data_IF_150696034264
#
_entry.id   IF_150696034264
#
_cell.length_a   1.000
_cell.length_b   1.000
_cell.length_c   1.000
_cell.angle_alpha   90.00
_cell.angle_beta   90.00
_cell.angle_gamma   90.00
#
_symmetry.space_group_name_H-M   'P 1'
#
loop_
_entity.id
_entity.type
_entity.pdbx_description
1 polymer ?
#
# COMPACT_ATOMS: atom_id res chain seq x y z
N UNK A 1 35.62 0.72 -10.32
CA UNK A 1 35.00 0.06 -8.76
C UNK A 1 34.11 1.15 -8.43
N UNK A 2 32.74 1.55 -8.44
CA UNK A 2 32.18 2.15 -8.37
C UNK A 2 31.58 2.78 -6.32
N UNK A 3 31.83 3.55 -6.22
CA UNK A 3 31.56 3.98 -4.75
C UNK A 3 30.12 3.89 -4.26
N UNK A 4 29.18 3.50 -4.93
CA UNK A 4 28.18 3.04 -4.54
C UNK A 4 27.35 1.82 -4.51
N UNK A 5 28.35 0.62 -4.82
CA UNK A 5 28.23 -0.53 -5.01
C UNK A 5 28.93 -1.43 -3.77
N UNK A 6 28.20 -2.22 -3.58
CA UNK A 6 28.72 -3.37 -2.31
C UNK A 6 29.56 -4.42 -2.79
N UNK A 7 30.41 -4.16 -4.11
CA UNK A 7 31.14 -5.09 -5.22
C UNK A 7 32.28 -5.51 -4.60
N UNK A 8 32.75 -4.40 -3.97
CA UNK A 8 34.43 -4.30 -3.21
C UNK A 8 34.08 -5.48 -1.59
N UNK A 9 32.81 -5.10 -1.12
CA UNK A 9 32.58 -6.45 0.09
C UNK A 9 32.88 -7.46 -0.35
N UNK A 10 32.30 -8.04 -1.42
CA UNK A 10 32.13 -9.76 -1.99
C UNK A 10 33.51 -9.98 -2.51
N UNK A 11 34.19 -9.02 -2.69
CA UNK A 11 36.11 -9.69 -3.26
C UNK A 11 37.18 -9.27 -1.83
N UNK A 12 36.67 -8.59 -0.85
CA UNK A 12 37.30 -8.35 0.39
C UNK A 12 36.32 -8.39 1.67
N UNK A 13 36.25 -9.62 2.67
CA UNK A 13 35.70 -9.75 3.64
C UNK A 13 35.91 -8.98 4.41
N UNK A 14 36.89 -8.48 4.61
CA UNK A 14 37.30 -8.16 5.89
C UNK A 14 37.22 -6.61 6.20
N UNK A 15 36.31 -6.44 4.91
CA UNK A 15 35.79 -4.73 5.02
C UNK A 15 34.04 -4.62 5.08
N UNK A 16 33.50 -5.90 5.01
CA UNK A 16 32.14 -6.27 5.17
C UNK A 16 31.30 -5.48 6.17
N UNK A 17 29.99 -4.68 6.13
CA UNK A 17 29.77 -4.03 6.85
C UNK A 17 28.80 -5.12 8.12
N UNK A 18 28.64 -5.07 8.93
CA UNK A 18 27.37 -6.76 9.69
C UNK A 18 26.47 -6.86 9.47
N UNK A 19 25.79 -5.46 8.70
CA UNK A 19 24.19 -5.71 8.07
C UNK A 19 23.93 -6.99 6.49
N UNK A 20 25.74 -7.06 5.94
CA UNK A 20 25.85 -7.19 4.75
C UNK A 20 26.42 -8.63 5.32
N UNK A 21 25.32 -9.75 3.92
CA UNK A 21 25.69 -11.13 3.52
C UNK A 21 25.98 -11.62 2.11
N UNK A 22 27.43 -11.66 2.47
CA UNK A 22 27.70 -12.08 1.04
C UNK A 22 28.61 -13.65 1.02
N UNK A 23 27.99 -14.75 1.94
CA UNK A 23 28.55 -15.39 1.67
C UNK A 23 27.21 -16.75 0.97
N UNK A 24 26.12 -16.08 0.96
CA UNK A 24 24.99 -16.78 0.17
C UNK A 24 25.48 -16.40 -0.90
N UNK A 25 25.67 -15.61 -1.59
CA UNK A 25 25.62 -15.24 -2.97
C UNK A 25 27.09 -15.74 -3.68
N UNK A 26 27.97 -15.35 -2.73
CA UNK A 26 29.35 -16.04 -3.17
C UNK A 26 29.00 -17.74 -3.59
N UNK A 27 28.62 -18.42 -2.04
CA UNK A 27 28.28 -19.82 -2.48
C UNK A 27 27.59 -20.28 -3.78
N UNK A 28 26.20 -19.00 -4.00
CA UNK A 28 25.64 -19.67 -5.87
C UNK A 28 26.91 -19.67 -6.80
N UNK A 29 27.38 -18.34 -6.94
CA UNK A 29 27.90 -17.71 -8.10
C UNK A 29 29.35 -18.79 -8.00
N UNK A 30 29.94 -19.58 -7.30
CA UNK A 30 31.40 -20.04 -6.93
C UNK A 30 32.58 -19.24 -6.58
N UNK A 31 32.85 -18.49 -5.99
CA UNK A 31 33.29 -17.59 -4.56
C UNK A 31 33.44 -15.96 -5.89
N UNK A 32 34.15 -15.75 -4.66
CA UNK A 32 34.71 -14.28 -5.17
C UNK A 32 35.09 -13.47 -6.68
N UNK A 33 36.24 -14.30 -7.25
CA UNK A 33 37.12 -14.39 -8.28
C UNK A 33 35.99 -14.69 -9.41
N UNK A 34 35.01 -15.56 -9.57
CA UNK A 34 33.58 -16.08 -10.36
C UNK A 34 32.43 -14.96 -10.12
N UNK A 35 32.04 -14.10 -8.93
CA UNK A 35 31.05 -13.06 -9.20
C UNK A 35 32.04 -11.61 -9.18
N UNK A 36 33.53 -11.63 -9.43
CA UNK A 36 34.05 -10.61 -9.88
C UNK A 36 33.87 -10.80 -11.31
N UNK A 37 34.23 -11.61 -12.14
CA UNK A 37 34.09 -11.87 -13.61
C UNK A 37 32.71 -11.72 -14.02
N UNK A 38 31.52 -12.49 -13.72
CA UNK A 38 30.27 -12.11 -13.60
C UNK A 38 29.87 -10.85 -13.69
N UNK A 39 30.24 -10.08 -12.51
CA UNK A 39 30.29 -8.38 -12.66
C UNK A 39 30.88 -7.98 -14.02
N UNK A 40 31.97 -8.49 -14.22
CA UNK A 40 32.79 -7.34 -15.06
C UNK A 40 32.25 -7.77 -16.67
N UNK A 41 31.72 -9.35 -17.30
CA UNK A 41 31.20 -9.61 -17.83
C UNK A 41 30.02 -8.81 -18.74
N UNK A 42 29.47 -7.77 -17.79
CA UNK A 42 28.06 -7.13 -17.67
C UNK A 42 26.97 -7.74 -18.23
N UNK A 43 26.03 -7.01 -18.29
CA UNK A 43 24.76 -7.75 -18.93
C UNK A 43 24.61 -8.45 -20.57
N UNK A 44 24.12 -9.43 -20.36
CA UNK A 44 23.65 -10.44 -21.19
C UNK A 44 22.92 -9.52 -22.42
N UNK A 45 23.32 -10.02 -23.82
CA UNK A 45 22.78 -9.29 -24.87
C UNK A 45 20.79 -8.89 -24.52
N UNK A 46 20.67 -10.66 -24.61
CA UNK A 46 18.97 -10.73 -24.16
C UNK A 46 18.41 -9.58 -23.31
N UNK A 47 19.15 -9.28 -22.26
CA UNK A 47 18.65 -8.35 -21.07
C UNK A 47 18.94 -6.67 -21.49
N UNK A 48 19.50 -6.21 -22.58
CA UNK A 48 20.16 -5.04 -22.78
C UNK A 48 18.54 -4.49 -23.75
N UNK A 49 18.29 -5.63 -24.67
CA UNK A 49 16.96 -6.20 -25.41
C UNK A 49 15.67 -5.84 -25.32
N UNK A 50 15.57 -6.81 -23.73
CA UNK A 50 14.42 -6.84 -22.94
C UNK A 50 14.57 -5.14 -22.16
N UNK A 51 15.58 -3.95 -21.86
CA UNK A 51 15.28 -2.80 -21.43
C UNK A 51 15.32 -2.20 -22.91
N UNK A 52 15.84 -2.20 -23.84
CA UNK A 52 15.74 -1.47 -24.90
C UNK A 52 14.35 -1.27 -25.84
N UNK A 53 13.47 -2.42 -25.09
CA UNK A 53 12.04 -2.74 -25.57
C UNK A 53 11.13 -1.41 -25.24
N UNK A 54 10.05 -1.14 -26.73
CA UNK A 54 9.19 -0.08 -26.40
C UNK A 54 8.13 -0.33 -25.16
N UNK A 55 8.16 -1.62 -25.28
CA UNK A 55 7.04 -2.31 -24.32
C UNK A 55 7.73 -3.47 -23.51
N UNK A 56 7.89 -2.86 -22.52
CA UNK A 56 8.99 -3.73 -21.74
C UNK A 56 7.88 -4.99 -20.59
N UNK A 57 7.62 -6.03 -20.73
CA UNK A 57 7.13 -6.93 -20.21
C UNK A 57 7.04 -6.75 -18.48
N UNK A 58 6.55 -6.95 -17.43
CA UNK A 58 6.88 -6.63 -16.15
C UNK A 58 7.50 -7.55 -15.51
N UNK A 59 7.32 -9.10 -16.60
CA UNK A 59 8.15 -9.98 -16.20
C UNK A 59 9.72 -10.06 -16.98
N UNK A 60 10.79 -10.32 -16.76
CA UNK A 60 11.87 -10.85 -17.29
C UNK A 60 12.47 -11.77 -16.71
N UNK A 61 12.62 -12.63 -18.03
CA UNK A 61 13.00 -14.36 -17.91
C UNK A 61 12.77 -14.94 -19.22
N UNK A 62 13.62 -16.50 -19.26
CA UNK A 62 13.39 -17.05 -20.00
C UNK A 62 11.10 -17.62 -20.55
N UNK A 63 10.93 -17.82 -21.55
CA UNK A 63 9.79 -18.25 -22.01
C UNK A 63 9.27 -18.66 -21.10
N UNK A 64 9.81 -20.24 -20.41
CA UNK A 64 9.20 -21.19 -19.44
C UNK A 64 8.70 -20.52 -17.99
N UNK A 65 9.37 -19.67 -17.83
CA UNK A 65 9.76 -18.55 -16.14
C UNK A 65 8.06 -17.55 -16.67
N UNK A 66 8.13 -17.22 -17.57
CA UNK A 66 7.65 -15.81 -17.85
C UNK A 66 5.81 -16.74 -17.75
N UNK A 67 5.59 -17.71 -18.52
CA UNK A 67 4.38 -18.63 -18.93
C UNK A 67 4.06 -19.09 -17.31
N UNK A 68 5.20 -19.32 -16.42
CA UNK A 68 4.85 -19.89 -15.06
C UNK A 68 4.57 -18.81 -14.09
N UNK A 69 5.10 -17.44 -14.44
CA UNK A 69 4.57 -16.31 -13.56
C UNK A 69 3.06 -15.86 -13.96
N UNK A 70 2.87 -15.54 -15.12
CA UNK A 70 1.77 -15.39 -16.20
C UNK A 70 0.43 -16.14 -15.60
N UNK A 71 0.42 -17.43 -14.98
CA UNK A 71 -0.48 -18.50 -14.73
C UNK A 71 -1.13 -17.71 -13.32
N UNK A 72 -2.18 -17.05 -13.14
CA UNK A 72 -3.09 -16.53 -12.10
C UNK A 72 -2.94 -17.38 -10.73
N UNK A 73 -1.93 -16.88 -10.08
CA UNK A 73 -1.91 -17.74 -8.56
C UNK A 73 -3.41 -18.08 -7.53
N UNK A 74 -4.28 -17.28 -8.06
CA UNK A 74 -5.57 -17.55 -7.47
C UNK A 74 -6.92 -16.81 -8.37
N UNK A 75 -7.83 -16.41 -7.81
CA UNK A 75 -9.13 -15.33 -8.35
C UNK A 75 -8.58 -14.20 -8.38
N UNK A 76 -8.44 -13.13 -9.36
CA UNK A 76 -7.90 -11.78 -9.63
C UNK A 76 -8.56 -10.59 -8.64
N UNK A 77 -8.30 -10.68 -7.16
CA UNK A 77 -9.23 -9.55 -6.36
C UNK A 77 -9.25 -8.43 -6.84
N UNK A 78 -10.30 -7.80 -7.32
CA UNK A 78 -9.87 -6.49 -7.92
C UNK A 78 -9.58 -5.11 -7.05
N UNK A 79 -9.46 -5.68 -5.20
CA UNK A 79 -8.52 -4.75 -4.31
C UNK A 79 -7.85 -5.76 -3.74
N UNK A 80 -6.81 -5.24 -3.81
CA UNK A 80 -5.79 -5.73 -2.95
C UNK A 80 -5.94 -5.15 -1.46
N UNK A 81 -5.90 -6.29 -0.63
CA UNK A 81 -6.13 -5.39 1.22
C UNK A 81 -4.83 -4.61 1.08
N UNK A 82 -4.94 -2.96 2.24
CA UNK A 82 -4.07 -2.90 2.60
C UNK A 82 -3.45 -3.62 3.85
N UNK A 83 -2.07 -3.98 3.58
CA UNK A 83 -1.18 -4.93 4.61
C UNK A 83 -0.80 -3.95 5.56
N UNK A 84 -1.53 -2.30 5.38
CA UNK A 84 -0.89 -1.70 6.67
C UNK A 84 -2.21 -1.73 7.89
N UNK A 85 -2.33 -3.53 8.22
CA UNK A 85 -3.19 -3.42 9.41
C UNK A 85 -2.56 -3.13 10.74
N UNK A 86 -2.86 -1.44 11.40
CA UNK A 86 -2.73 -1.33 12.76
C UNK A 86 -2.85 -1.95 13.61
N UNK A 87 -2.57 -2.59 14.74
CA UNK A 87 -2.79 -3.41 15.94
C UNK A 87 -3.60 -2.92 16.61
N UNK A 88 -4.10 -1.94 16.31
CA UNK A 88 -5.26 -1.49 17.16
C UNK A 88 -6.80 -1.10 16.04
N UNK A 89 -7.66 -1.43 16.11
CA UNK A 89 -8.79 -0.93 15.23
C UNK A 89 -9.99 -1.11 16.00
N UNK A 90 -10.87 -0.14 15.57
CA UNK A 90 -12.18 0.13 15.77
C UNK A 90 -13.24 -0.45 15.51
N UNK A 91 -14.37 -0.46 15.78
CA UNK A 91 -15.48 -0.87 15.03
C UNK A 91 -15.91 -0.01 13.95
N UNK A 92 -16.76 -0.27 12.72
CA UNK A 92 -17.11 0.78 11.92
C UNK A 92 -18.35 1.42 13.02
N UNK A 93 -19.03 0.68 13.52
CA UNK A 93 -20.38 0.83 14.29
C UNK A 93 -19.90 2.75 15.40
N UNK A 94 -18.23 2.17 16.33
CA UNK A 94 -18.12 3.33 16.88
C UNK A 94 -17.38 4.28 16.00
N UNK A 95 -16.68 4.27 15.09
CA UNK A 95 -16.77 5.46 14.35
C UNK A 95 -18.12 6.21 13.75
N UNK A 96 -19.14 5.56 13.39
CA UNK A 96 -20.25 6.10 12.42
C UNK A 96 -20.78 7.10 13.88
N UNK A 97 -20.64 6.47 15.31
CA UNK A 97 -21.26 7.27 16.67
C UNK A 97 -20.07 8.03 16.66
N UNK A 98 -19.16 8.09 16.38
CA UNK A 98 -18.12 9.13 16.93
C UNK A 98 -17.89 10.62 16.30
N UNK A 99 -18.42 10.43 14.99
CA UNK A 99 -18.66 10.87 13.82
C UNK A 99 -20.13 11.96 13.93
N UNK A 100 -20.89 10.87 14.01
CA UNK A 100 -22.26 11.28 14.69
C UNK A 100 -22.24 12.39 15.70
N UNK A 101 -21.52 12.21 16.81
CA UNK A 101 -21.09 13.18 18.12
C UNK A 101 -20.33 14.03 17.73
N UNK A 102 -19.07 13.94 16.65
CA UNK A 102 -18.48 15.48 16.22
C UNK A 102 -19.22 16.48 15.10
N UNK A 103 -20.14 15.67 14.83
CA UNK A 103 -21.31 16.73 13.86
C UNK A 103 -22.65 17.22 14.43
N UNK A 104 -22.67 16.16 15.03
CA UNK A 104 -23.99 16.45 15.78
C UNK A 104 -25.50 16.09 15.38
N UNK A 105 -24.98 15.20 14.75
CA UNK A 105 -26.52 14.38 13.92
C UNK A 105 -26.72 12.95 14.23
N UNK A 106 -27.64 12.86 13.62
CA UNK A 106 -28.17 11.11 14.54
C UNK A 106 -26.89 10.25 13.59
N UNK A 107 -26.91 9.13 13.48
CA UNK A 107 -25.57 8.03 13.14
C UNK A 107 -26.50 7.49 12.06
N UNK A 108 -27.95 7.98 11.71
CA UNK A 108 -28.92 7.74 10.59
C UNK A 108 -28.64 8.63 9.52
N UNK A 109 -28.46 10.21 9.70
CA UNK A 109 -27.57 10.83 8.89
C UNK A 109 -26.37 10.42 8.58
N UNK A 110 -25.64 10.30 9.44
CA UNK A 110 -24.23 9.64 8.64
C UNK A 110 -23.83 8.63 7.49
N UNK A 111 -25.00 7.75 7.96
CA UNK A 111 -25.14 6.10 7.21
C UNK A 111 -26.14 6.02 5.99
N UNK A 112 -26.97 7.35 6.15
CA UNK A 112 -28.15 7.71 4.73
C UNK A 112 -27.70 8.74 4.38
N UNK A 113 -27.77 9.29 3.20
CA UNK A 113 -26.97 10.25 2.14
C UNK A 113 -28.70 10.41 1.51
N UNK A 114 -28.69 11.70 1.29
CA UNK A 114 -29.97 11.97 0.02
C UNK A 114 -29.17 12.82 -0.86
N UNK A 115 -29.58 12.62 -1.86
CA UNK A 115 -29.24 12.40 -3.39
C UNK A 115 -29.35 14.01 -3.28
N UNK A 116 -28.80 14.95 -3.81
CA UNK A 116 -28.11 16.21 -4.42
C UNK A 116 -28.35 17.16 -3.26
N UNK A 117 -27.90 16.99 -1.75
CA UNK A 117 -27.18 17.04 -0.58
C UNK A 117 -25.80 16.88 -0.45
N UNK A 118 -25.14 17.33 -0.37
CA UNK A 118 -23.26 17.32 0.44
C UNK A 118 -23.52 17.10 1.12
N UNK A 119 -23.17 15.78 2.21
CA UNK A 119 -22.73 15.27 3.17
C UNK A 119 -21.29 15.00 3.48
N UNK A 120 -20.73 15.82 4.60
CA UNK A 120 -18.99 16.01 5.00
C UNK A 120 -19.23 14.76 5.88
N UNK A 121 -20.04 14.64 6.99
CA UNK A 121 -19.79 13.77 7.76
C UNK A 121 -19.91 12.32 7.45
N UNK A 122 -21.00 12.07 6.27
CA UNK A 122 -21.02 10.98 5.35
C UNK A 122 -19.12 10.22 5.08
N UNK A 123 -18.98 11.28 3.87
CA UNK A 123 -17.80 10.83 3.74
C UNK A 123 -16.39 11.24 4.19
N UNK A 124 -16.82 11.34 5.61
CA UNK A 124 -15.40 11.33 6.96
C UNK A 124 -15.56 10.13 7.72
N UNK A 125 -17.09 9.70 7.64
CA UNK A 125 -16.80 8.24 7.97
C UNK A 125 -16.62 7.07 6.81
N UNK A 126 -16.61 7.44 6.39
CA UNK A 126 -16.12 6.26 4.96
C UNK A 126 -15.01 6.26 4.78
N UNK A 127 -13.94 7.65 5.34
CA UNK A 127 -13.00 7.82 5.41
C UNK A 127 -12.01 7.04 6.79
N UNK A 128 -12.69 7.32 7.33
CA UNK A 128 -12.16 6.70 8.99
C UNK A 128 -12.35 5.38 9.23
N UNK A 129 -13.65 4.81 8.14
CA UNK A 129 -14.05 3.60 8.47
C UNK A 129 -12.57 2.77 7.61
N UNK A 130 -12.46 3.22 6.70
CA UNK A 130 -11.20 3.19 5.80
C UNK A 130 -9.92 2.86 6.31
N UNK A 131 -9.28 4.22 7.73
CA UNK A 131 -8.49 4.17 8.02
C UNK A 131 -8.25 3.58 9.33
N UNK A 132 -9.30 3.27 9.86
CA UNK A 132 -9.29 2.33 11.41
C UNK A 132 -9.97 1.53 11.81
N UNK A 133 -10.30 1.01 10.56
CA UNK A 133 -11.07 -0.46 10.75
C UNK A 133 -10.50 -1.64 9.55
N UNK A 134 -10.68 -2.79 9.97
CA UNK A 134 -10.72 -3.87 8.55
C UNK A 134 -11.54 -3.98 7.84
N UNK A 135 -11.73 -3.17 7.22
CA UNK A 135 -12.77 -3.35 6.05
C UNK A 135 -12.35 -2.66 4.50
N UNK A 136 -12.89 -3.42 3.60
CA UNK A 136 -12.97 -3.41 1.97
C UNK A 136 -13.22 -2.16 1.75
N UNK A 137 -13.23 -1.89 0.46
CA UNK A 137 -13.87 -0.76 0.20
C UNK A 137 -15.63 -1.48 -0.22
N UNK A 138 -15.49 -2.36 -0.30
CA UNK A 138 -17.00 -3.07 -0.88
C UNK A 138 -17.88 -3.33 0.83
N UNK A 139 -16.90 -3.56 1.44
CA UNK A 139 -17.66 -3.45 3.04
C UNK A 139 -18.50 -2.53 3.13
N UNK A 140 -17.20 -1.26 2.95
CA UNK A 140 -17.73 0.03 3.35
C UNK A 140 -18.88 0.31 2.27
N UNK A 141 -18.91 0.14 0.88
CA UNK A 141 -19.28 0.63 0.16
C UNK A 141 -21.41 -0.24 0.69
N UNK A 142 -21.43 -1.16 0.82
CA UNK A 142 -22.22 -2.32 1.58
C UNK A 142 -22.82 -1.14 2.67
N UNK A 143 -22.04 -0.68 3.88
CA UNK A 143 -22.07 -0.06 5.04
C UNK A 143 -22.97 0.64 4.79
N UNK A 144 -22.47 1.47 4.51
CA UNK A 144 -23.34 3.22 2.89
C UNK A 144 -24.54 3.18 2.29
N UNK A 145 -24.94 1.71 2.19
CA UNK A 145 -26.05 1.53 0.80
C UNK A 145 -25.45 2.25 -0.31
N UNK A 146 -24.01 2.16 -0.64
CA UNK A 146 -23.69 2.39 -2.19
C UNK A 146 -23.76 1.75 -3.28
N UNK A 147 -23.98 1.98 -4.08
CA UNK A 147 -24.17 1.20 -5.85
C UNK A 147 -22.78 0.79 -6.06
N UNK A 148 -21.93 1.50 -5.42
CA UNK A 148 -20.27 1.06 -6.46
C UNK A 148 -19.41 1.71 -4.99
N UNK A 149 -18.25 0.29 -5.23
CA UNK A 149 -17.22 0.65 -4.14
C UNK A 149 -16.25 1.82 -4.43
N UNK A 150 -16.15 2.47 -6.23
CA UNK A 150 -15.12 3.36 -6.47
C UNK A 150 -15.90 4.61 -6.06
N UNK A 151 -17.17 4.81 -5.06
CA UNK A 151 -17.55 5.97 -4.75
C UNK A 151 -16.90 6.44 -3.17
N UNK A 152 -16.79 4.85 -2.18
CA UNK A 152 -15.81 5.10 -1.16
C UNK A 152 -14.41 5.84 -1.56
N UNK A 153 -13.79 4.97 -2.60
CA UNK A 153 -12.54 5.58 -2.78
C UNK A 153 -12.51 7.18 -3.13
N UNK A 154 -14.05 7.68 -4.24
CA UNK A 154 -13.76 8.87 -4.42
C UNK A 154 -14.05 10.22 -2.98
N UNK A 155 -15.08 9.35 -1.97
CA UNK A 155 -15.59 10.09 -1.10
C UNK A 155 -14.03 10.15 -0.02
N UNK A 156 -12.79 9.13 -0.04
CA UNK A 156 -11.63 9.09 0.53
C UNK A 156 -11.09 10.08 -0.31
N UNK A 157 -10.72 10.40 -1.10
CA UNK A 157 -10.37 11.20 -1.67
C UNK A 157 -10.23 12.73 -1.47
N UNK A 158 -11.55 12.95 -1.83
CA UNK A 158 -12.24 14.22 -1.36
C UNK A 158 -11.56 14.45 0.09
N UNK A 159 -11.86 14.15 0.95
CA UNK A 159 -11.57 14.23 2.56
C UNK A 159 -9.73 14.25 2.41
N UNK A 160 -9.42 13.49 2.14
CA UNK A 160 -8.01 14.07 1.79
C UNK A 160 -7.33 15.28 1.25
N UNK A 161 -7.85 15.38 0.17
CA UNK A 161 -7.89 17.31 -0.82
C UNK A 161 -8.44 18.38 0.01
N UNK A 162 -9.42 17.64 0.64
CA UNK A 162 -9.69 18.87 1.81
C UNK A 162 -9.11 18.89 3.04
N UNK A 163 -8.36 17.80 4.03
CA UNK A 163 -7.35 17.92 4.94
C UNK A 163 -6.35 18.74 4.44
N UNK A 164 -5.89 18.14 3.16
CA UNK A 164 -4.39 19.16 2.97
C UNK A 164 -4.47 20.61 2.84
N UNK A 165 -5.78 21.24 2.04
CA UNK A 165 -6.11 22.79 2.36
C UNK A 165 -6.70 23.34 3.35
N UNK A 166 -7.18 22.63 4.27
CA UNK A 166 -7.72 23.43 5.49
C UNK A 166 -7.01 22.64 6.67
N UNK A 167 -6.70 23.90 7.58
CA UNK A 167 -6.02 23.21 8.61
C UNK A 167 -6.84 22.58 10.29
N UNK A 168 -8.09 23.71 9.87
CA UNK A 168 -9.29 23.39 11.01
C UNK A 168 -9.65 21.86 10.89
N UNK A 169 -9.99 21.65 9.34
CA UNK A 169 -10.48 20.55 9.45
C UNK A 169 -9.63 19.03 9.13
N UNK A 170 -8.38 19.06 9.26
CA UNK A 170 -7.11 18.18 9.20
C UNK A 170 -6.75 18.08 10.75
N UNK A 171 -6.75 18.83 11.63
CA UNK A 171 -6.84 18.65 13.02
C UNK A 171 -7.99 17.97 13.33
N UNK A 172 -9.39 18.37 13.07
CA UNK A 172 -10.05 17.71 13.45
C UNK A 172 -10.50 15.94 13.43
N UNK A 173 -9.77 15.90 11.67
CA UNK A 173 -9.98 14.24 11.44
C UNK A 173 -8.43 13.31 12.22
N UNK A 174 -7.61 14.33 12.64
CA UNK A 174 -6.68 14.22 13.29
C UNK A 174 -6.58 13.55 14.71
N UNK A 175 -7.88 14.24 15.16
CA UNK A 175 -8.36 14.50 16.96
C UNK A 175 -9.23 12.84 16.63
N UNK A 176 -10.02 12.75 15.61
CA UNK A 176 -11.05 11.38 15.51
C UNK A 176 -10.05 10.38 15.71
N UNK A 177 -8.95 10.36 14.73
CA UNK A 177 -7.92 9.22 14.69
C UNK A 177 -7.61 8.83 15.76
N UNK A 178 -6.89 10.25 16.80
CA UNK A 178 -6.18 9.19 17.85
C UNK A 178 -7.22 8.98 18.97
N UNK A 179 -8.21 9.60 18.93
CA UNK A 179 -9.56 8.63 19.79
C UNK A 179 -9.47 7.02 19.66
N UNK A 180 -9.50 6.67 18.23
CA UNK A 180 -9.98 5.53 18.23
C UNK A 180 -8.65 4.25 18.40
N UNK A 181 -7.22 5.07 18.04
CA UNK A 181 -6.19 4.59 18.64
C UNK A 181 -5.80 4.50 19.94
N UNK A 182 -6.60 5.31 20.69
CA UNK A 182 -6.46 5.41 22.50
C UNK A 182 -7.39 4.61 23.20
N UNK A 183 -8.48 3.94 22.71
CA UNK A 183 -9.09 3.63 22.85
C UNK A 183 -8.94 1.84 23.28
N UNK A 184 -8.03 1.64 24.34
CA UNK A 184 -8.02 0.26 24.92
C UNK A 184 -7.96 0.72 26.52
N UNK A 185 -9.25 0.79 27.04
CA UNK A 185 -9.54 0.51 28.37
C UNK A 185 -10.44 -0.64 29.02
#
# INVERSE_FOLDING_TARGET
MHRWSSHRHYLQTKTQPPWLNTDAVLKQVGGSKAFHEFVLSGNEEALEQFYESGRQSPVLGGEEFVERIRKPLGQLVKEHPRYQRRGVQTSAQNVIRRVAESYRISREEVVQGVRGKENEARKVAMYLVRHCCDQTLRETARLFGLGSYSAVGWCCHGVQTKMEKEKGFRDQIERLVREFCQQKT
#
